data_IF_612326228108
#
_entry.id   IF_612326228108
#
_cell.length_a   1.000
_cell.length_b   1.000
_cell.length_c   1.000
_cell.angle_alpha   90.00
_cell.angle_beta   90.00
_cell.angle_gamma   90.00
#
_symmetry.space_group_name_H-M   'P 1'
#
loop_
_entity.id
_entity.type
_entity.pdbx_description
1 polymer ?
#
# COMPACT_ATOMS: atom_id res chain seq x y z
N UNK A 1 -0.03 -11.67 7.12
CA UNK A 1 0.18 -10.93 7.73
C UNK A 1 1.36 -11.10 8.42
N UNK A 2 3.03 -9.90 8.45
CA UNK A 2 3.83 -10.64 8.64
C UNK A 2 4.22 -9.77 9.80
N UNK A 3 5.79 -9.80 10.08
CA UNK A 3 5.97 -9.02 11.77
C UNK A 3 7.44 -8.46 11.24
N UNK A 4 7.17 -6.90 12.06
CA UNK A 4 8.46 -6.57 11.73
C UNK A 4 9.61 -6.78 12.77
N UNK A 5 10.68 -5.62 12.65
CA UNK A 5 11.64 -6.23 13.39
C UNK A 5 11.20 -6.09 15.31
N UNK A 6 10.60 -5.45 15.16
CA UNK A 6 10.16 -4.89 16.45
C UNK A 6 8.92 -6.17 17.49
N UNK A 7 8.96 -6.74 16.52
CA UNK A 7 7.45 -8.29 16.78
C UNK A 7 6.22 -7.85 16.68
N UNK A 8 6.04 -6.50 15.90
CA UNK A 8 4.83 -5.69 15.97
C UNK A 8 3.84 -6.87 14.69
N UNK A 9 2.53 -6.73 14.55
CA UNK A 9 1.68 -7.54 13.27
C UNK A 9 1.24 -6.23 12.58
N UNK A 10 2.00 -6.65 11.34
CA UNK A 10 1.87 -6.70 9.75
C UNK A 10 1.00 -6.96 8.84
N UNK A 11 0.15 -6.35 8.60
CA UNK A 11 -0.86 -6.79 7.62
C UNK A 11 -1.40 -5.96 6.18
N UNK A 12 -1.68 -7.04 4.99
CA UNK A 12 -1.52 -6.38 4.27
C UNK A 12 -3.16 -5.88 3.80
N UNK A 13 -3.01 -4.58 3.42
CA UNK A 13 -4.42 -4.33 3.26
C UNK A 13 -4.51 -4.18 1.67
N UNK A 14 -5.65 -4.38 0.98
CA UNK A 14 -6.18 -4.00 -0.27
C UNK A 14 -6.60 -2.56 -0.10
N UNK A 15 -6.54 -1.94 -1.31
CA UNK A 15 -6.50 -0.42 -1.40
C UNK A 15 -7.16 -0.32 -2.77
N UNK A 16 -8.44 0.55 -2.99
CA UNK A 16 -9.26 0.42 -4.31
C UNK A 16 -9.66 1.95 -4.86
N UNK A 17 -8.92 2.21 -6.16
CA UNK A 17 -9.18 3.95 -6.56
C UNK A 17 -10.29 3.70 -7.89
N UNK A 18 -10.51 4.67 -8.49
CA UNK A 18 -11.20 4.88 -9.91
C UNK A 18 -10.64 6.15 -10.52
N UNK A 19 -10.30 5.36 -11.47
CA UNK A 19 -9.31 6.36 -12.48
C UNK A 19 -10.08 6.26 -14.08
N UNK A 20 -10.59 7.38 -14.47
CA UNK A 20 -10.92 6.77 -16.17
C UNK A 20 -11.85 6.03 -16.04
N UNK A 21 -12.98 6.18 -15.39
CA UNK A 21 -14.07 5.08 -15.58
C UNK A 21 -13.39 3.46 -15.25
N UNK A 22 -12.36 3.63 -14.77
CA UNK A 22 -11.74 1.92 -14.57
C UNK A 22 -11.90 2.02 -12.86
N UNK A 23 -11.79 0.59 -12.36
CA UNK A 23 -11.15 0.39 -10.53
C UNK A 23 -10.16 -0.17 -10.71
N UNK A 24 -9.04 0.32 -10.39
CA UNK A 24 -7.77 -0.40 -9.91
C UNK A 24 -7.28 -0.68 -8.52
N UNK A 25 -6.59 -1.35 -8.31
CA UNK A 25 -6.15 -1.87 -7.20
C UNK A 25 -4.68 -2.13 -6.73
N UNK A 26 -4.41 -1.65 -5.26
CA UNK A 26 -3.12 -1.94 -4.77
C UNK A 26 -3.46 -1.79 -3.19
N UNK A 27 -1.95 -2.19 -2.91
CA UNK A 27 -1.70 -2.59 -1.49
C UNK A 27 -0.58 -1.89 -0.58
N UNK A 28 -1.29 -1.93 0.49
CA UNK A 28 -0.45 -1.64 1.57
C UNK A 28 0.04 -2.46 2.75
N UNK A 29 1.28 -2.15 3.35
CA UNK A 29 1.16 -3.02 4.50
C UNK A 29 0.95 -1.81 5.49
N UNK A 30 0.48 -2.49 6.54
CA UNK A 30 -0.08 -1.10 8.12
C UNK A 30 -0.37 -1.90 9.61
N UNK A 31 -0.11 -1.53 9.93
CA UNK A 31 -0.16 -2.15 11.44
C UNK A 31 -1.47 -2.13 12.03
N UNK A 32 -2.12 -1.18 11.79
CA UNK A 32 -4.34 -1.86 11.87
C UNK A 32 -5.33 -0.71 10.66
N UNK A 33 -6.43 -1.43 11.05
CA UNK A 33 -7.41 -0.48 9.92
C UNK A 33 -6.79 0.94 10.10
N UNK A 34 -7.05 1.58 11.08
CA UNK A 34 -6.74 2.68 11.21
C UNK A 34 -5.55 3.68 10.96
N UNK A 35 -4.53 2.67 11.16
CA UNK A 35 -3.28 3.02 10.00
C UNK A 35 -3.25 3.26 8.50
N UNK A 36 -3.69 1.94 8.23
CA UNK A 36 -3.67 1.90 6.77
C UNK A 36 -4.65 3.30 6.41
N UNK A 37 -6.31 3.70 6.74
CA UNK A 37 -6.77 4.82 6.41
C UNK A 37 -5.82 6.02 6.68
N UNK A 38 -4.87 6.32 7.79
CA UNK A 38 -4.34 7.45 7.95
C UNK A 38 -3.18 7.57 6.74
N UNK A 39 -2.50 6.51 6.57
CA UNK A 39 -1.67 6.61 5.26
C UNK A 39 -2.42 6.60 3.97
N UNK A 40 -3.49 6.32 3.69
CA UNK A 40 -4.30 6.36 2.54
C UNK A 40 -4.73 7.67 2.24
N UNK A 41 -5.43 8.25 3.97
CA UNK A 41 -5.32 10.01 3.25
C UNK A 41 -3.82 10.66 3.05
N UNK A 42 -3.02 10.43 3.71
CA UNK A 42 -1.11 11.20 3.14
C UNK A 42 -1.16 10.88 1.87
N UNK A 43 -1.57 9.73 0.77
CA UNK A 43 -1.25 9.27 0.00
C UNK A 43 -2.16 10.08 -0.79
N UNK A 44 -3.68 10.99 -0.73
CA UNK A 44 -4.55 11.54 -1.55
C UNK A 44 -3.92 12.93 -1.29
N UNK A 45 -2.65 12.99 -0.44
CA UNK A 45 -2.70 14.40 -0.34
C UNK A 45 -0.79 14.30 -1.10
N UNK A 46 -0.04 13.95 -0.54
CA UNK A 46 1.04 13.88 -1.14
C UNK A 46 1.92 12.49 -1.60
N UNK A 47 1.00 11.60 -2.46
CA UNK A 47 1.57 10.71 -3.34
C UNK A 47 2.20 11.27 -4.63
N UNK A 48 3.62 10.58 -4.98
CA UNK A 48 4.58 11.42 -5.78
C UNK A 48 5.25 9.96 -6.90
N UNK A 49 5.31 9.89 -8.22
CA UNK A 49 5.46 9.31 -9.11
C UNK A 49 7.13 9.43 -8.61
N UNK A 50 7.96 8.30 -7.92
CA UNK A 50 9.13 8.30 -7.44
C UNK A 50 10.01 7.97 -8.73
N UNK A 51 9.39 6.97 -9.71
CA UNK A 51 10.43 6.11 -11.42
C UNK A 51 10.01 4.86 -11.32
N UNK A 52 10.53 3.80 -11.84
CA UNK A 52 10.06 2.66 -12.24
C UNK A 52 10.79 1.80 -11.39
N UNK A 53 9.86 0.62 -10.44
CA UNK A 53 10.77 -0.50 -9.65
C UNK A 53 11.58 -1.05 -11.28
N UNK A 54 12.38 -2.06 -10.66
CA UNK A 54 12.82 -3.28 -11.10
C UNK A 54 12.80 -4.18 -10.76
N UNK A 55 12.34 -5.17 -10.72
CA UNK A 55 11.93 -6.28 -10.21
C UNK A 55 12.24 -7.43 -11.32
N UNK A 56 13.50 -8.52 -11.44
CA UNK A 56 13.05 -10.07 -11.81
C UNK A 56 12.10 -10.77 -11.55
N UNK A 57 11.78 -11.89 -11.65
CA UNK A 57 11.31 -13.00 -11.36
C UNK A 57 11.91 -14.03 -11.65
N UNK A 58 12.33 -14.95 -10.61
CA UNK A 58 13.49 -16.25 -11.13
C UNK A 58 11.88 -16.92 -11.67
N UNK A 59 12.04 -17.74 -12.95
CA UNK A 59 10.81 -18.03 -13.45
C UNK A 59 11.13 -19.40 -12.99
#
# INVERSE_FOLDING_TARGET
>A
MTTDTDNRRLYRFALQFDMDDKTWATEIWAYSSKDAEDRVAAMRRSLTMCGQLYGEVEA
#
